data_IF_592554037715
#
_entry.id   IF_592554037715
#
_cell.length_a   1.000
_cell.length_b   1.000
_cell.length_c   1.000
_cell.angle_alpha   90.00
_cell.angle_beta   90.00
_cell.angle_gamma   90.00
#
_symmetry.space_group_name_H-M   'P 1'
#
loop_
_entity.id
_entity.type
_entity.pdbx_description
1 polymer ?
#
# COMPACT_ATOMS: atom_id res chain seq x y z
N UNK A 1 41.81 18.99 9.09
CA UNK A 1 40.66 20.37 8.54
C UNK A 1 39.47 19.81 8.33
N UNK A 2 38.56 20.23 9.36
CA UNK A 2 37.30 19.98 9.67
C UNK A 2 36.56 18.69 9.60
N UNK A 3 35.40 17.87 10.62
CA UNK A 3 34.22 17.64 10.52
C UNK A 3 33.42 18.15 9.88
N UNK A 4 32.45 17.68 8.87
CA UNK A 4 31.48 19.17 8.67
C UNK A 4 30.53 19.68 9.53
N UNK A 5 30.49 20.78 9.56
CA UNK A 5 29.50 21.14 10.49
C UNK A 5 28.29 20.96 9.54
N UNK A 6 26.77 20.90 10.48
CA UNK A 6 25.76 21.04 9.50
C UNK A 6 24.98 21.80 9.07
N UNK A 7 25.58 22.63 8.22
CA UNK A 7 24.44 23.79 7.15
C UNK A 7 23.77 23.03 6.21
N UNK A 8 22.48 23.61 6.36
CA UNK A 8 21.43 23.30 5.96
C UNK A 8 21.25 24.18 4.80
N UNK A 9 21.44 23.07 3.44
CA UNK A 9 20.75 24.25 1.96
C UNK A 9 19.78 24.68 2.05
N UNK A 10 19.06 25.45 2.92
CA UNK A 10 17.52 25.59 3.05
C UNK A 10 17.78 26.74 2.14
N UNK A 11 16.55 26.99 1.17
CA UNK A 11 16.27 27.80 0.56
C UNK A 11 16.00 29.01 2.00
N UNK A 12 16.31 30.69 1.12
CA UNK A 12 16.55 31.31 2.16
C UNK A 12 14.88 31.76 2.75
N UNK A 13 14.03 31.11 2.48
CA UNK A 13 12.76 31.18 3.32
C UNK A 13 11.97 30.34 4.11
N UNK A 14 13.21 29.00 4.37
CA UNK A 14 12.90 28.50 5.78
C UNK A 14 14.06 28.88 6.89
N UNK A 15 13.93 29.60 7.75
CA UNK A 15 14.78 29.74 8.80
C UNK A 15 15.27 28.18 9.56
N UNK A 16 16.83 28.44 9.35
CA UNK A 16 17.60 27.64 9.22
C UNK A 16 18.65 27.34 10.21
N UNK A 17 18.38 28.56 11.15
CA UNK A 17 19.71 29.22 11.95
C UNK A 17 19.86 27.89 13.49
N UNK A 18 19.03 27.03 13.63
CA UNK A 18 19.56 25.99 14.62
C UNK A 18 19.44 24.59 14.65
N UNK A 19 19.44 23.90 15.38
CA UNK A 19 19.57 22.34 15.21
C UNK A 19 17.90 21.83 15.49
N UNK A 20 17.25 22.86 16.13
CA UNK A 20 15.63 22.88 16.37
C UNK A 20 14.29 22.29 14.93
N UNK A 21 14.99 23.15 13.99
CA UNK A 21 14.68 23.59 12.62
C UNK A 21 14.54 21.86 11.94
N UNK A 22 15.96 21.30 12.23
CA UNK A 22 15.91 20.25 11.84
C UNK A 22 14.89 19.12 12.39
N UNK A 23 14.40 19.05 13.61
CA UNK A 23 13.76 18.60 14.37
C UNK A 23 12.23 18.25 13.95
N UNK A 24 11.99 19.87 13.23
CA UNK A 24 10.62 20.27 12.93
C UNK A 24 10.32 19.86 11.30
N UNK A 25 11.33 19.63 10.43
CA UNK A 25 11.54 19.41 9.10
C UNK A 25 10.95 18.23 8.82
N UNK A 26 10.36 18.24 7.49
CA UNK A 26 9.70 16.94 6.97
C UNK A 26 10.33 15.65 6.59
N UNK A 27 10.20 14.41 6.61
CA UNK A 27 11.01 13.09 6.47
C UNK A 27 11.50 13.23 4.98
N UNK A 28 11.25 13.70 4.10
CA UNK A 28 12.15 13.91 3.56
C UNK A 28 13.24 14.98 2.90
N UNK A 29 12.89 16.06 3.79
CA UNK A 29 14.10 16.98 3.92
C UNK A 29 15.03 16.33 5.02
N UNK A 30 14.85 15.58 6.13
CA UNK A 30 15.56 14.75 7.24
C UNK A 30 16.43 13.78 6.23
N UNK A 31 16.27 12.70 4.92
CA UNK A 31 16.09 12.04 4.84
C UNK A 31 17.40 12.22 3.69
N UNK A 32 16.99 13.09 2.90
CA UNK A 32 17.77 13.35 1.47
C UNK A 32 19.14 14.21 1.88
N UNK A 33 18.73 14.30 2.94
CA UNK A 33 20.07 15.15 3.63
C UNK A 33 20.39 16.41 2.91
N UNK A 34 19.35 17.13 2.91
CA UNK A 34 19.10 18.54 2.64
C UNK A 34 19.53 19.89 3.76
N UNK A 35 19.75 19.22 4.93
CA UNK A 35 19.76 19.57 6.10
C UNK A 35 20.91 19.24 6.68
N UNK A 36 21.81 18.13 6.18
CA UNK A 36 22.85 17.44 6.79
C UNK A 36 24.01 18.14 6.00
N UNK A 37 24.02 17.62 4.77
CA UNK A 37 25.32 17.95 3.82
C UNK A 37 25.27 19.29 3.03
N UNK A 38 25.77 20.37 2.68
CA UNK A 38 27.50 20.22 2.45
C UNK A 38 28.03 21.66 2.50
N UNK A 39 29.36 21.59 2.79
CA UNK A 39 30.26 21.92 1.74
C UNK A 39 31.67 22.45 2.66
N UNK A 40 32.64 21.62 2.18
CA UNK A 40 34.23 22.03 3.30
C UNK A 40 34.59 23.26 2.28
N UNK A 41 34.85 24.21 3.46
CA UNK A 41 35.19 25.65 3.14
C UNK A 41 35.98 26.29 1.98
N UNK A 42 36.40 25.05 1.34
CA UNK A 42 37.53 25.28 -0.14
C UNK A 42 36.26 25.46 -1.32
N UNK A 43 34.94 24.49 -1.08
CA UNK A 43 34.00 25.16 -2.33
C UNK A 43 34.21 23.80 -3.36
N UNK A 44 34.60 22.69 -2.56
CA UNK A 44 34.48 21.59 -3.34
C UNK A 44 32.70 20.84 -3.13
N UNK A 45 32.08 20.76 -4.16
CA UNK A 45 30.91 20.03 -3.81
C UNK A 45 31.19 18.87 -3.85
N UNK A 46 30.50 17.67 -3.20
CA UNK A 46 30.52 16.34 -3.24
C UNK A 46 30.06 15.94 -4.45
N UNK A 47 30.88 15.30 -5.17
CA UNK A 47 30.15 14.59 -6.60
C UNK A 47 29.12 13.55 -6.37
N UNK A 48 27.61 13.78 -6.97
CA UNK A 48 26.96 12.41 -6.53
C UNK A 48 27.62 11.19 -6.45
N UNK A 49 27.59 10.41 -5.41
CA UNK A 49 28.51 9.12 -5.11
C UNK A 49 27.17 8.15 -5.65
N UNK A 50 28.12 7.70 -7.01
CA UNK A 50 27.78 5.84 -6.92
C UNK A 50 27.73 5.13 -6.26
N UNK A 51 27.11 4.56 -4.66
CA UNK A 51 27.81 3.61 -3.88
C UNK A 51 27.69 4.13 -2.29
N UNK A 52 28.21 3.46 -1.35
CA UNK A 52 28.37 3.13 -0.33
C UNK A 52 29.47 4.32 -0.31
N UNK A 53 28.94 5.68 0.88
CA UNK A 53 29.59 6.73 1.21
C UNK A 53 30.74 6.27 1.96
N UNK A 54 31.84 6.51 1.07
CA UNK A 54 33.58 6.80 1.30
C UNK A 54 33.99 7.88 1.37
N UNK A 55 34.55 7.92 2.53
CA UNK A 55 35.45 9.34 2.50
C UNK A 55 36.38 9.27 1.34
N UNK A 56 36.37 10.47 0.60
CA UNK A 56 37.13 11.07 -0.65
C UNK A 56 38.24 11.96 0.59
N UNK A 57 39.85 11.19 0.52
CA UNK A 57 40.49 11.94 1.05
C UNK A 57 41.06 11.35 1.90
N UNK A 58 42.27 11.65 2.94
CA UNK A 58 42.68 11.11 4.03
C UNK A 58 41.94 11.70 5.14
N UNK A 59 41.88 10.76 6.23
CA UNK A 59 40.68 11.00 7.35
C UNK A 59 41.67 11.65 8.42
N UNK A 60 40.79 12.55 9.48
CA UNK A 60 41.24 13.48 10.21
C UNK A 60 42.57 12.88 10.68
N UNK A 61 43.44 13.32 10.98
CA UNK A 61 45.13 13.64 11.53
C UNK A 61 45.12 12.62 12.43
N UNK A 62 45.51 11.14 12.16
CA UNK A 62 45.75 10.51 13.75
C UNK A 62 44.48 9.40 13.78
N UNK A 63 43.02 9.33 12.70
CA UNK A 63 42.25 8.73 12.86
C UNK A 63 42.36 7.43 11.69
N UNK A 64 42.38 6.01 12.28
CA UNK A 64 42.44 5.19 10.94
C UNK A 64 41.03 5.29 10.05
N UNK A 65 41.21 4.89 8.65
CA UNK A 65 40.58 5.11 7.67
C UNK A 65 38.92 4.09 7.99
N UNK A 66 39.00 2.97 9.08
CA UNK A 66 37.92 2.28 8.96
C UNK A 66 37.47 2.94 10.19
N UNK A 67 37.93 3.60 11.62
CA UNK A 67 37.05 4.26 12.42
C UNK A 67 36.18 5.38 11.91
N UNK A 68 36.89 6.16 10.93
CA UNK A 68 36.28 7.18 10.63
C UNK A 68 35.17 6.66 9.26
N UNK A 69 35.23 5.97 8.96
CA UNK A 69 34.29 5.06 8.15
C UNK A 69 32.87 4.79 8.65
N UNK A 70 33.31 3.79 10.07
CA UNK A 70 32.54 3.53 10.93
C UNK A 70 31.25 4.60 11.35
N UNK A 71 32.02 5.80 11.74
CA UNK A 71 31.42 6.91 12.20
C UNK A 71 30.58 7.57 11.20
N UNK A 72 31.36 8.07 10.47
CA UNK A 72 30.25 8.24 9.32
C UNK A 72 28.84 7.09 8.64
N UNK A 73 28.92 5.80 8.78
CA UNK A 73 28.28 5.04 8.52
C UNK A 73 27.10 4.98 9.75
N UNK A 74 27.83 5.50 10.98
CA UNK A 74 26.72 5.23 12.20
C UNK A 74 26.05 6.82 11.98
N UNK A 75 26.20 7.83 11.94
CA UNK A 75 25.69 9.16 11.51
C UNK A 75 24.73 8.72 9.97
N UNK A 76 25.10 7.83 9.24
CA UNK A 76 24.03 7.74 7.85
C UNK A 76 22.94 6.65 8.60
N UNK A 77 23.24 5.96 9.62
CA UNK A 77 21.98 4.96 10.06
C UNK A 77 21.18 5.47 11.15
N UNK A 78 21.81 6.76 11.82
CA UNK A 78 21.11 7.76 12.56
C UNK A 78 20.15 8.31 11.93
N UNK A 79 20.55 8.93 10.55
CA UNK A 79 19.21 9.31 10.01
C UNK A 79 18.05 8.95 9.67
N UNK A 80 18.34 7.52 9.37
CA UNK A 80 16.96 6.50 9.28
C UNK A 80 15.95 6.41 10.60
N UNK A 81 16.74 6.36 11.89
CA UNK A 81 15.95 6.60 13.07
C UNK A 81 14.89 8.18 12.93
N UNK A 82 15.63 9.21 12.86
CA UNK A 82 15.45 10.65 12.88
C UNK A 82 14.24 10.43 11.96
N UNK A 83 14.29 10.01 10.65
CA UNK A 83 12.86 10.06 9.21
C UNK A 83 11.96 8.92 10.24
N UNK A 84 12.36 7.80 11.01
CA UNK A 84 11.46 7.13 11.26
C UNK A 84 10.94 7.28 12.28
N UNK A 85 11.32 8.80 13.26
CA UNK A 85 10.28 9.42 14.20
C UNK A 85 9.00 10.10 13.70
N UNK A 86 7.77 10.20 14.84
CA UNK A 86 6.83 10.94 14.30
C UNK A 86 7.08 11.88 13.27
N UNK A 87 6.10 12.28 12.74
CA UNK A 87 6.09 13.19 11.57
C UNK A 87 6.01 14.74 12.07
N UNK A 88 6.64 15.93 12.15
CA UNK A 88 6.18 16.88 12.74
C UNK A 88 4.87 17.55 12.73
N UNK A 89 4.15 18.20 13.54
CA UNK A 89 2.69 18.65 13.23
C UNK A 89 2.46 19.88 12.04
N UNK A 90 3.40 20.30 11.40
CA UNK A 90 3.66 21.04 9.82
C UNK A 90 3.55 20.07 8.76
N UNK A 91 3.70 19.03 9.24
CA UNK A 91 3.81 18.11 8.19
C UNK A 91 2.73 17.22 7.85
N UNK A 92 2.28 16.47 9.09
CA UNK A 92 0.57 16.20 9.08
C UNK A 92 -0.54 17.14 8.31
N UNK A 93 -0.48 18.20 9.25
CA UNK A 93 -1.50 19.27 8.90
C UNK A 93 -1.09 19.70 6.85
N UNK A 94 -0.04 19.11 6.66
CA UNK A 94 0.90 19.72 5.06
C UNK A 94 -0.29 18.44 4.35
N UNK A 95 0.16 17.19 4.52
CA UNK A 95 -0.56 15.90 4.32
C UNK A 95 -2.04 16.17 4.18
N UNK A 96 -2.54 16.54 5.06
CA UNK A 96 -4.60 16.79 5.42
C UNK A 96 -4.64 17.56 4.35
N UNK A 97 -3.70 18.94 4.60
CA UNK A 97 -4.19 20.66 3.55
C UNK A 97 -4.38 19.35 1.90
N UNK A 98 -3.24 18.92 1.42
CA UNK A 98 -2.94 18.27 0.30
C UNK A 98 -3.98 17.23 -0.10
N UNK A 99 -4.74 16.54 0.73
CA UNK A 99 -5.64 15.38 0.49
C UNK A 99 -7.16 16.20 0.52
N UNK A 100 -7.37 16.92 1.67
CA UNK A 100 -8.43 18.24 1.07
C UNK A 100 -8.48 18.28 0.23
N UNK A 101 -7.15 19.58 -0.60
CA UNK A 101 -7.22 20.39 -2.08
C UNK A 101 -7.46 19.12 -3.03
N UNK A 102 -7.25 18.00 -3.03
CA UNK A 102 -7.63 16.74 -4.18
C UNK A 102 -9.09 16.46 -3.60
N UNK A 103 -10.02 16.25 -2.27
CA UNK A 103 -11.24 15.59 -2.05
C UNK A 103 -11.70 17.20 -2.58
N UNK A 104 -11.63 18.38 -2.76
CA UNK A 104 -12.64 19.70 -3.20
C UNK A 104 -12.52 19.07 -4.50
N UNK A 105 -10.76 19.08 -5.50
CA UNK A 105 -10.89 19.49 -6.71
C UNK A 105 -12.11 18.04 -7.23
N UNK A 106 -11.95 16.58 -7.03
CA UNK A 106 -12.52 15.55 -7.19
C UNK A 106 -13.99 16.24 -7.28
N UNK A 107 -14.62 16.74 -6.26
CA UNK A 107 -16.09 17.39 -5.91
C UNK A 107 -16.18 17.91 -7.29
N UNK A 108 -14.96 18.87 -7.90
CA UNK A 108 -15.52 20.07 -8.55
C UNK A 108 -15.69 19.14 -9.52
N UNK A 109 -15.06 17.71 -10.05
CA UNK A 109 -15.04 17.15 -11.45
C UNK A 109 -16.11 16.15 -11.28
N UNK A 110 -16.87 16.25 -10.09
CA UNK A 110 -18.28 15.52 -10.03
C UNK A 110 -18.03 14.47 -11.01
N UNK A 111 -19.32 13.73 -11.67
CA UNK A 111 -19.34 12.57 -12.27
C UNK A 111 -18.16 12.14 -13.30
N UNK A 112 -17.14 13.16 -13.36
CA UNK A 112 -16.24 13.02 -14.21
C UNK A 112 -14.91 12.37 -13.46
N UNK A 113 -15.33 12.76 -11.61
CA UNK A 113 -14.14 11.60 -10.53
C UNK A 113 -14.32 10.77 -10.27
N UNK A 114 -13.52 9.86 -9.99
CA UNK A 114 -13.67 8.38 -9.86
C UNK A 114 -12.34 8.58 -8.61
N UNK A 115 -12.99 7.98 -7.44
CA UNK A 115 -12.18 7.52 -5.85
C UNK A 115 -12.24 6.46 -5.81
N UNK A 116 -11.36 6.20 -5.23
CA UNK A 116 -11.44 4.98 -3.99
C UNK A 116 -10.19 5.29 -3.25
N UNK A 117 -10.81 5.02 -1.47
CA UNK A 117 -9.78 5.16 -0.74
C UNK A 117 -9.45 3.17 -0.32
N UNK A 118 -8.39 3.08 -0.30
CA UNK A 118 -7.90 1.65 0.16
C UNK A 118 -6.67 1.83 1.41
N UNK A 119 -6.36 1.06 2.40
CA UNK A 119 -5.58 0.63 3.39
C UNK A 119 -4.57 -0.62 2.79
N UNK A 120 -3.30 -0.21 3.02
CA UNK A 120 -2.42 -1.11 2.86
C UNK A 120 -2.44 -2.02 4.05
N UNK A 121 -2.14 -3.63 3.15
CA UNK A 121 -2.09 -4.40 4.10
C UNK A 121 -0.56 -4.95 4.20
N UNK A 122 0.17 -4.36 3.26
CA UNK A 122 2.02 -4.88 3.51
C UNK A 122 2.61 -3.44 3.45
N UNK A 123 3.73 -3.24 3.91
CA UNK A 123 4.82 -1.80 3.40
C UNK A 123 4.42 -1.25 2.64
N UNK A 124 4.43 -0.51 2.42
CA UNK A 124 4.98 0.31 0.55
C UNK A 124 5.73 1.00 0.67
N UNK A 125 6.72 0.71 -0.44
CA UNK A 125 8.19 0.96 -0.80
C UNK A 125 7.87 2.18 -2.25
N UNK A 126 8.68 2.76 -1.96
CA UNK A 126 8.37 3.91 -3.09
C UNK A 126 10.19 4.56 -3.89
N UNK A 127 10.18 4.56 -5.00
CA UNK A 127 11.56 5.17 -5.29
C UNK A 127 12.89 5.01 -4.72
N UNK A 128 12.94 3.52 -4.64
CA UNK A 128 13.85 2.42 -4.34
C UNK A 128 15.43 2.90 -5.07
N UNK A 129 14.87 3.16 -6.63
CA UNK A 129 15.92 3.71 -7.32
C UNK A 129 16.28 4.77 -7.15
N UNK A 130 15.84 5.56 -6.31
CA UNK A 130 16.77 7.47 -6.26
C UNK A 130 17.55 7.23 -5.73
N UNK A 131 18.41 8.26 -6.21
CA UNK A 131 20.01 8.16 -5.58
C UNK A 131 20.12 8.72 -4.46
N UNK A 132 20.87 7.39 -2.81
CA UNK A 132 20.64 8.10 -2.03
C UNK A 132 22.19 7.52 -1.35
N UNK A 133 22.68 8.10 -0.62
CA UNK A 133 23.52 7.81 0.18
C UNK A 133 23.80 6.53 0.96
N UNK A 134 22.35 6.03 1.57
CA UNK A 134 22.29 4.55 1.79
C UNK A 134 21.77 3.90 1.09
N UNK A 135 22.33 3.82 -0.28
CA UNK A 135 22.38 2.74 -1.79
C UNK A 135 20.74 2.87 -2.40
N UNK A 136 19.53 2.94 -1.38
CA UNK A 136 18.41 2.85 -1.52
C UNK A 136 17.08 3.99 -1.10
N UNK A 137 16.99 4.85 -2.26
CA UNK A 137 16.18 6.11 -2.09
C UNK A 137 14.53 5.95 -1.43
N UNK A 138 13.90 7.02 -1.41
CA UNK A 138 12.34 7.17 -1.49
C UNK A 138 11.98 8.02 -2.13
N UNK A 139 10.90 8.52 -2.71
CA UNK A 139 9.99 9.12 -3.17
C UNK A 139 9.18 10.15 -2.03
N UNK A 140 9.81 11.82 -2.22
CA UNK A 140 9.26 12.35 -1.29
C UNK A 140 8.86 13.15 -2.46
N UNK A 141 7.36 13.97 -2.16
CA UNK A 141 7.30 14.79 -3.22
C UNK A 141 7.78 16.25 -3.05
N UNK A 142 8.89 16.85 -4.08
CA UNK A 142 9.46 17.98 -3.84
C UNK A 142 8.53 19.19 -3.99
N UNK A 143 8.90 20.49 -3.36
CA UNK A 143 9.64 20.50 -2.18
C UNK A 143 9.59 20.33 -1.18
N UNK A 144 8.74 19.40 -0.82
CA UNK A 144 7.94 19.65 0.49
C UNK A 144 8.54 18.55 1.73
N UNK A 145 9.09 17.42 0.79
CA UNK A 145 9.55 16.60 1.45
C UNK A 145 8.75 15.28 2.22
N UNK A 146 7.65 15.45 1.42
CA UNK A 146 6.30 14.55 2.16
C UNK A 146 6.01 12.99 1.15
N UNK A 147 5.97 12.11 1.90
CA UNK A 147 6.00 10.70 0.78
C UNK A 147 5.05 10.63 -0.14
N UNK A 148 5.37 10.51 -0.79
CA UNK A 148 4.44 10.39 -2.38
C UNK A 148 4.00 8.94 -3.40
N UNK A 149 3.04 8.74 -3.85
CA UNK A 149 3.11 7.58 -5.02
C UNK A 149 2.73 8.34 -5.83
N UNK A 150 3.69 8.74 -7.34
CA UNK A 150 3.24 8.94 -8.69
C UNK A 150 2.15 8.79 -9.33
N UNK A 151 1.68 9.79 -9.74
CA UNK A 151 -0.08 9.08 -10.35
C UNK A 151 0.56 8.52 -11.56
N UNK A 152 1.70 8.50 -12.79
CA UNK A 152 2.23 7.66 -13.55
C UNK A 152 2.09 6.51 -12.86
N UNK A 153 2.63 6.38 -11.53
CA UNK A 153 2.94 4.83 -10.89
C UNK A 153 1.50 4.40 -11.24
N UNK A 154 0.73 4.68 -10.55
CA UNK A 154 -0.79 4.38 -10.21
C UNK A 154 -1.47 3.95 -11.75
N UNK A 155 -0.92 4.73 -12.92
CA UNK A 155 -1.64 4.52 -14.03
C UNK A 155 -1.06 3.10 -15.09
N UNK A 156 0.37 3.46 -14.10
CA UNK A 156 0.83 2.17 -14.50
C UNK A 156 0.65 0.78 -14.38
N UNK A 157 0.63 0.58 -12.83
CA UNK A 157 0.14 -0.50 -12.23
C UNK A 157 -1.86 -0.93 -12.63
N UNK A 158 -2.29 0.12 -13.05
CA UNK A 158 -3.64 -0.16 -13.51
C UNK A 158 -3.75 -0.60 -15.28
N UNK A 159 -3.44 0.08 -15.59
CA UNK A 159 -3.17 -0.22 -17.44
C UNK A 159 -2.66 -1.73 -17.32
N UNK A 160 -1.83 -2.30 -16.15
CA UNK A 160 -1.08 -3.58 -16.13
C UNK A 160 -2.46 -4.80 -15.91
N UNK A 161 -2.86 -3.95 -14.72
CA UNK A 161 -4.19 -5.25 -14.27
C UNK A 161 -4.89 -4.83 -15.01
N UNK A 162 -5.83 -4.73 -16.37
CA UNK A 162 -6.21 -4.27 -16.99
C UNK A 162 -5.65 -5.37 -18.28
N UNK A 163 -4.75 -5.00 -18.64
CA UNK A 163 -3.84 -6.15 -19.55
C UNK A 163 -3.77 -7.79 -18.75
N UNK A 164 -3.97 -8.01 -17.93
CA UNK A 164 -4.35 -9.51 -17.20
C UNK A 164 -5.69 -9.96 -17.10
N UNK A 165 -6.46 -8.51 -16.65
CA UNK A 165 -7.88 -9.10 -16.89
C UNK A 165 -8.22 -9.45 -18.40
N UNK A 166 -7.72 -8.37 -20.04
CA UNK A 166 -7.79 -8.90 -20.57
C UNK A 166 -7.30 -10.37 -21.46
N UNK A 167 -6.27 -10.95 -20.68
CA UNK A 167 -6.20 -11.99 -20.69
C UNK A 167 -7.25 -13.15 -20.80
N UNK A 168 -7.75 -13.17 -19.40
CA UNK A 168 -8.95 -13.68 -19.36
C UNK A 168 -10.21 -13.47 -20.26
N UNK A 169 -10.71 -15.10 -20.18
CA UNK A 169 -11.80 -14.78 -21.49
C UNK A 169 -12.85 -14.34 -21.05
N UNK A 170 -13.87 -13.27 -21.43
CA UNK A 170 -15.01 -12.39 -21.20
C UNK A 170 -15.09 -11.87 -20.19
N UNK A 171 -14.49 -11.30 -20.16
CA UNK A 171 -14.22 -10.24 -18.94
C UNK A 171 -14.37 -8.84 -19.67
N UNK A 172 -14.46 -8.74 -20.64
CA UNK A 172 -14.82 -7.32 -21.48
C UNK A 172 -13.70 -6.13 -21.48
N UNK A 173 -12.22 -6.71 -21.41
CA UNK A 173 -11.23 -6.10 -21.77
C UNK A 173 -10.84 -6.22 -22.73
N UNK A 174 -10.79 -5.33 -24.06
CA UNK A 174 -9.64 -5.31 -25.50
C UNK A 174 -8.63 -4.22 -25.03
N UNK A 175 -7.74 -4.80 -25.71
CA UNK A 175 -6.40 -3.57 -26.15
C UNK A 175 -6.84 -2.36 -26.75
N UNK A 176 -7.95 -2.22 -27.59
CA UNK A 176 -8.76 -0.77 -27.59
C UNK A 176 -9.52 0.06 -26.59
N UNK A 177 -10.03 -0.86 -25.65
CA UNK A 177 -10.35 -0.22 -24.70
C UNK A 177 -9.29 0.16 -23.60
N UNK A 178 -8.27 -0.46 -23.24
CA UNK A 178 -6.88 -0.04 -22.59
C UNK A 178 -6.44 1.50 -23.13
N UNK A 179 -6.03 1.18 -24.14
CA UNK A 179 -5.73 2.04 -25.44
C UNK A 179 -6.35 3.11 -25.29
N UNK A 180 -7.52 3.64 -25.35
CA UNK A 180 -8.67 4.41 -25.02
C UNK A 180 -8.70 5.14 -23.55
N UNK A 181 -8.29 4.52 -22.76
CA UNK A 181 -8.41 4.77 -21.11
C UNK A 181 -7.10 5.51 -21.06
N UNK A 182 -5.92 4.75 -21.24
CA UNK A 182 -4.42 4.82 -21.61
C UNK A 182 -3.69 5.74 -21.90
N UNK A 183 -4.16 5.79 -23.18
CA UNK A 183 -3.04 6.35 -24.32
C UNK A 183 -2.40 4.50 -25.17
N UNK A 184 -2.08 4.75 -26.36
CA UNK A 184 -1.17 3.50 -26.57
C UNK A 184 0.00 3.65 -26.25
N UNK A 185 0.37 2.35 -25.41
CA UNK A 185 2.24 2.07 -25.25
C UNK A 185 3.00 2.10 -26.60
N UNK A 186 2.83 1.71 -27.33
CA UNK A 186 3.76 1.94 -28.72
C UNK A 186 2.90 2.71 -29.84
N UNK A 187 4.20 3.71 -29.99
CA UNK A 187 3.12 4.35 -31.38
C UNK A 187 4.46 4.76 -32.29
N UNK A 188 4.05 3.78 -32.97
CA UNK A 188 5.01 3.30 -34.26
C UNK A 188 4.89 4.25 -35.38
N UNK A 189 3.85 4.91 -35.99
CA UNK A 189 3.38 5.97 -36.40
C UNK A 189 2.77 7.22 -35.70
N UNK A 190 3.21 8.37 -35.97
CA UNK A 190 2.48 10.23 -34.92
C UNK A 190 1.23 9.83 -35.47
N UNK A 191 0.25 9.25 -36.45
CA UNK A 191 -0.92 9.45 -36.56
C UNK A 191 -1.45 8.11 -35.84
N UNK A 192 -0.95 7.23 -34.97
CA UNK A 192 -1.56 6.45 -33.63
C UNK A 192 -1.94 7.09 -32.40
N UNK A 193 -0.54 8.41 -31.81
CA UNK A 193 -0.67 8.91 -31.29
C UNK A 193 -1.89 9.69 -30.91
N UNK A 194 -2.47 8.73 -29.73
CA UNK A 194 -3.55 9.20 -29.06
C UNK A 194 -3.38 9.46 -27.18
N UNK A 195 -3.48 10.56 -26.87
CA UNK A 195 -3.96 10.96 -25.53
C UNK A 195 -5.37 9.57 -24.89
N UNK A 196 -4.86 9.17 -23.99
CA UNK A 196 -5.77 8.51 -22.99
C UNK A 196 -7.00 9.28 -22.43
N UNK A 197 -8.35 8.56 -21.96
CA UNK A 197 -8.76 9.27 -21.38
C UNK A 197 -8.89 9.79 -20.02
N UNK A 198 -8.32 9.05 -19.23
CA UNK A 198 -8.27 9.01 -18.03
C UNK A 198 -6.34 9.61 -17.58
N UNK A 199 -6.90 10.84 -16.76
CA UNK A 199 -5.79 12.15 -15.53
C UNK A 199 -5.86 10.69 -14.50
N UNK A 200 -4.64 10.69 -14.48
CA UNK A 200 -4.16 9.75 -12.99
C UNK A 200 -3.39 11.02 -11.23
N UNK A 201 -3.98 11.63 -10.55
CA UNK A 201 -3.08 12.09 -9.79
C UNK A 201 -2.11 11.35 -8.91
N UNK A 202 -1.20 12.42 -8.48
CA UNK A 202 -0.39 11.51 -7.01
C UNK A 202 -1.50 11.61 -6.30
N UNK A 203 -0.83 10.05 -5.15
CA UNK A 203 -1.25 9.27 -4.29
C UNK A 203 -0.49 10.33 -2.85
N UNK A 204 -1.20 10.66 -1.74
CA UNK A 204 -0.17 10.86 -0.71
C UNK A 204 -1.01 10.29 0.60
N UNK A 205 0.10 9.35 0.99
CA UNK A 205 -0.18 8.38 1.99
C UNK A 205 -0.36 8.99 3.35
N UNK A 206 -1.07 8.55 4.01
CA UNK A 206 -1.46 8.81 5.62
C UNK A 206 -0.91 7.60 6.33
N UNK A 207 0.26 8.02 6.67
CA UNK A 207 1.13 7.06 7.17
C UNK A 207 0.59 6.18 8.50
N UNK A 208 0.75 5.26 8.75
CA UNK A 208 0.14 4.54 9.68
C UNK A 208 0.87 4.74 11.36
N UNK A 209 0.92 5.36 12.43
CA UNK A 209 1.51 5.66 13.18
C UNK A 209 2.02 7.58 12.90
N UNK A 210 1.62 7.76 11.85
CA UNK A 210 2.64 9.00 11.59
C UNK A 210 4.24 9.42 11.23
N UNK A 211 4.18 7.85 10.67
CA UNK A 211 5.75 7.75 10.58
C UNK A 211 6.51 6.47 9.54
N UNK A 212 7.29 6.55 8.97
CA UNK A 212 7.77 6.12 8.25
C UNK A 212 8.54 4.55 8.94
N UNK A 213 8.74 3.48 8.15
CA UNK A 213 9.64 2.26 8.91
C UNK A 213 10.71 2.05 8.08
N UNK A 214 11.70 1.30 8.94
CA UNK A 214 12.67 0.79 8.19
C UNK A 214 12.52 -0.30 8.02
N UNK A 215 12.85 -0.80 6.73
CA UNK A 215 12.81 -2.20 6.21
C UNK A 215 14.19 -2.99 5.93
N UNK A 216 14.34 -4.16 5.86
CA UNK A 216 15.58 -4.96 5.83
C UNK A 216 15.32 -5.83 4.60
N UNK A 217 16.26 -5.57 3.54
CA UNK A 217 16.67 -7.11 2.44
C UNK A 217 17.82 -7.55 2.70
N UNK A 218 18.57 -9.08 2.57
CA UNK A 218 19.44 -9.25 2.66
C UNK A 218 19.82 -10.21 1.41
N UNK A 219 20.37 -9.84 0.44
CA UNK A 219 20.59 -10.48 -0.51
C UNK A 219 21.85 -11.12 -0.38
N UNK A 220 22.28 -12.49 -0.94
CA UNK A 220 22.70 -13.10 -0.67
C UNK A 220 23.90 -13.63 -2.40
N UNK A 221 23.23 -13.25 -3.54
CA UNK A 221 23.92 -13.91 -4.13
C UNK A 221 24.32 -12.75 -4.90
N UNK A 222 25.37 -11.67 -4.52
CA UNK A 222 26.18 -10.76 -5.23
C UNK A 222 27.11 -10.73 -5.71
N UNK A 223 27.83 -11.90 -5.77
CA UNK A 223 29.02 -12.19 -6.68
C UNK A 223 28.31 -12.45 -7.84
N UNK A 224 27.33 -13.90 -8.16
CA UNK A 224 26.39 -14.01 -9.23
C UNK A 224 26.15 -12.64 -10.11
N UNK A 225 25.27 -12.02 -9.27
CA UNK A 225 24.44 -10.85 -10.51
C UNK A 225 25.74 -9.50 -10.59
N UNK A 226 27.09 -9.26 -10.35
CA UNK A 226 27.67 -8.35 -9.94
C UNK A 226 28.99 -8.90 -11.07
N UNK A 227 29.35 -9.88 -10.56
CA UNK A 227 31.24 -10.75 -10.34
C UNK A 227 30.89 -11.79 -11.82
N UNK A 228 30.41 -12.23 -12.15
CA UNK A 228 30.10 -12.86 -12.62
C UNK A 228 30.86 -14.76 -12.10
N UNK A 229 30.43 -14.94 -11.19
CA UNK A 229 30.81 -16.18 -9.98
C UNK A 229 28.90 -17.02 -10.28
N UNK A 230 29.22 -17.80 -10.24
CA UNK A 230 28.28 -19.52 -9.89
C UNK A 230 27.49 -18.91 -9.01
N UNK A 231 26.08 -19.35 -9.72
CA UNK A 231 24.99 -18.97 -8.13
C UNK A 231 25.34 -20.32 -7.43
N UNK A 232 25.30 -19.76 -6.24
CA UNK A 232 25.55 -20.95 -5.10
C UNK A 232 24.85 -20.19 -4.23
N UNK A 233 24.43 -21.20 -3.01
CA UNK A 233 23.72 -20.71 -1.97
C UNK A 233 24.14 -20.81 -0.23
N UNK A 234 25.88 -20.51 -0.69
CA UNK A 234 26.74 -20.20 0.41
C UNK A 234 27.06 -18.75 0.65
N UNK A 235 26.14 -17.51 0.01
CA UNK A 235 26.90 -16.36 -0.16
C UNK A 235 26.77 -15.82 0.82
N UNK A 236 27.47 -15.06 1.82
CA UNK A 236 27.18 -14.11 3.03
C UNK A 236 25.90 -13.29 2.63
N UNK A 237 24.94 -13.57 4.14
CA UNK A 237 23.97 -12.78 3.69
C UNK A 237 24.86 -10.81 4.18
N UNK A 238 24.20 -9.52 2.73
CA UNK A 238 24.20 -7.92 3.04
C UNK A 238 22.89 -7.53 3.54
N UNK A 239 22.63 -7.27 4.54
CA UNK A 239 21.76 -6.49 5.23
C UNK A 239 21.89 -5.22 4.72
N UNK A 240 20.58 -4.68 3.65
CA UNK A 240 20.51 -3.18 3.39
C UNK A 240 19.24 -2.76 3.69
N UNK A 241 19.31 -1.74 4.11
CA UNK A 241 18.08 -1.21 4.90
C UNK A 241 17.03 -0.01 3.99
N UNK A 242 16.33 0.21 4.01
CA UNK A 242 15.20 0.95 2.74
C UNK A 242 14.46 1.44 3.79
N UNK A 243 13.78 2.98 3.17
CA UNK A 243 12.46 3.41 4.06
C UNK A 243 11.07 2.91 3.09
N UNK A 244 9.98 2.68 4.18
CA UNK A 244 8.57 1.82 3.46
C UNK A 244 7.63 3.14 4.40
N UNK A 245 6.75 2.98 3.95
CA UNK A 245 5.33 3.77 4.60
C UNK A 245 5.01 2.27 5.21
N UNK A 246 4.68 1.74 6.67
CA UNK A 246 4.19 0.86 7.54
C UNK A 246 2.82 0.60 6.75
N UNK A 247 2.49 -0.93 6.96
CA UNK A 247 1.29 -1.59 6.54
C UNK A 247 0.53 -0.86 7.79
N UNK A 248 -1.15 -0.95 6.99
CA UNK A 248 -2.27 0.24 7.68
C UNK A 248 -2.15 1.16 7.62
N UNK A 249 -1.50 1.73 6.55
CA UNK A 249 -1.83 3.07 5.97
C UNK A 249 -2.45 3.29 5.38
N UNK A 250 -3.15 4.85 4.86
CA UNK A 250 -4.59 4.97 4.05
C UNK A 250 -3.84 5.88 2.50
N UNK A 251 -4.76 5.39 2.30
CA UNK A 251 -4.01 5.92 0.47
C UNK A 251 -5.36 6.10 -0.41
N UNK A 252 -5.67 7.33 -0.84
CA UNK A 252 -6.81 7.68 -1.39
C UNK A 252 -6.36 8.02 -3.15
N UNK A 253 -7.03 7.19 -4.01
CA UNK A 253 -6.72 7.09 -5.20
C UNK A 253 -7.98 8.26 -6.04
N UNK A 254 -7.30 9.17 -6.90
CA UNK A 254 -8.40 9.82 -7.39
C UNK A 254 -7.35 9.45 -9.22
N UNK A 255 -8.71 9.86 -10.45
CA UNK A 255 -8.62 9.20 -11.16
C UNK A 255 -10.06 10.25 -11.55
N UNK A 256 -9.20 11.32 -12.76
CA UNK A 256 -10.02 12.15 -13.39
C UNK A 256 -10.38 11.32 -14.90
N UNK A 257 -11.85 11.54 -15.31
CA UNK A 257 -12.80 11.06 -16.90
C UNK A 257 -12.08 12.02 -17.42
N UNK A 258 -12.16 12.35 -18.52
CA UNK A 258 -12.02 13.33 -19.85
C UNK A 258 -13.14 12.97 -20.72
N UNK A 259 -14.17 13.47 -20.99
CA UNK A 259 -15.00 12.91 -21.68
C UNK A 259 -15.04 13.19 -22.74
N UNK A 260 -14.39 14.31 -23.47
CA UNK A 260 -13.77 14.60 -24.76
C UNK A 260 -12.93 13.96 -25.36
N UNK A 261 -12.43 12.87 -24.61
CA UNK A 261 -11.69 12.08 -25.07
C UNK A 261 -12.14 10.11 -24.66
N UNK A 262 -13.41 10.10 -24.49
CA UNK A 262 -13.63 8.81 -24.26
C UNK A 262 -14.91 8.53 -25.37
N UNK A 263 -14.42 7.32 -25.70
CA UNK A 263 -15.41 6.55 -26.60
C UNK A 263 -16.72 6.58 -26.25
N UNK A 264 -18.10 6.74 -27.11
CA UNK A 264 -19.23 6.71 -26.72
C UNK A 264 -19.46 5.62 -25.66
N UNK A 265 -18.80 4.12 -26.39
CA UNK A 265 -19.24 2.84 -25.61
C UNK A 265 -18.54 2.68 -24.57
N UNK A 266 -17.54 3.64 -23.62
CA UNK A 266 -17.08 3.45 -22.88
C UNK A 266 -17.51 4.73 -21.83
N UNK A 267 -18.33 5.53 -22.01
CA UNK A 267 -18.93 6.72 -21.31
C UNK A 267 -19.60 5.93 -19.86
N UNK A 268 -20.52 4.72 -20.22
CA UNK A 268 -21.06 3.90 -19.03
C UNK A 268 -20.29 3.41 -17.92
N UNK A 269 -19.03 2.77 -18.78
CA UNK A 269 -18.31 1.90 -17.93
C UNK A 269 -17.10 1.86 -17.58
N UNK A 270 -16.58 3.16 -17.76
CA UNK A 270 -14.64 3.35 -17.52
C UNK A 270 -14.79 3.00 -15.83
N UNK A 271 -16.14 3.62 -15.09
CA UNK A 271 -15.98 3.27 -14.08
C UNK A 271 -15.83 2.26 -13.29
N UNK A 272 -16.57 1.26 -14.13
CA UNK A 272 -16.63 0.05 -13.69
C UNK A 272 -15.61 -1.15 -13.80
N UNK A 273 -15.05 -0.60 -15.23
CA UNK A 273 -13.67 -0.89 -15.60
C UNK A 273 -12.48 -0.63 -14.52
N UNK A 274 -12.33 0.84 -13.94
CA UNK A 274 -11.54 0.93 -12.80
C UNK A 274 -11.73 0.17 -12.11
N UNK A 275 -12.63 0.07 -11.62
CA UNK A 275 -13.44 -0.66 -10.20
C UNK A 275 -12.98 -2.23 -10.05
N UNK A 276 -13.23 -2.92 -11.38
CA UNK A 276 -12.39 -4.20 -11.56
C UNK A 276 -10.73 -4.48 -11.50
N UNK A 277 -10.33 -3.57 -12.29
CA UNK A 277 -8.99 -2.94 -12.23
C UNK A 277 -7.95 -2.40 -11.02
N UNK A 278 -8.75 -1.85 -10.26
CA UNK A 278 -8.10 -1.42 -8.61
C UNK A 278 -8.31 -2.98 -7.93
N UNK A 279 -9.30 -3.67 -8.29
CA UNK A 279 -9.84 -5.05 -7.49
C UNK A 279 -8.32 -5.62 -7.53
N UNK A 280 -8.45 -5.73 -8.74
CA UNK A 280 -7.20 -7.15 -9.45
C UNK A 280 -5.73 -6.53 -8.90
N UNK A 281 -5.24 -5.08 -9.26
CA UNK A 281 -4.67 -4.42 -8.91
C UNK A 281 -4.28 -4.88 -6.99
N UNK A 282 -5.31 -4.63 -6.15
CA UNK A 282 -4.91 -4.76 -5.09
C UNK A 282 -4.79 -6.12 -4.17
N UNK A 283 -4.92 -6.96 -5.38
CA UNK A 283 -5.00 -8.40 -4.53
C UNK A 283 -3.54 -9.00 -5.29
N UNK A 284 -3.24 -8.73 -6.96
CA UNK A 284 -2.32 -9.49 -7.56
C UNK A 284 -1.07 -8.62 -8.03
N UNK A 285 -1.32 -7.27 -8.17
CA UNK A 285 -0.44 -6.57 -8.68
C UNK A 285 0.72 -5.50 -7.59
N UNK A 286 -0.15 -5.10 -6.38
CA UNK A 286 0.59 -4.16 -5.49
C UNK A 286 0.96 -2.91 -6.23
N UNK A 287 1.25 -1.62 -5.58
CA UNK A 287 1.45 -0.35 -6.19
C UNK A 287 3.01 -0.19 -5.25
N UNK A 288 3.98 0.11 -5.89
CA UNK A 288 5.13 0.64 -5.78
C UNK A 288 6.27 -0.28 -6.19
N UNK A 289 7.33 -0.31 -5.27
CA UNK A 289 8.61 -1.09 -5.69
C UNK A 289 8.36 -2.38 -5.10
N UNK A 290 8.82 -3.46 -5.33
CA UNK A 290 8.97 -4.96 -4.42
C UNK A 290 7.57 -5.82 -4.69
N UNK A 291 6.77 -5.39 -5.64
CA UNK A 291 5.60 -6.00 -5.14
C UNK A 291 5.53 -7.78 -5.23
N UNK A 292 6.80 -8.17 -6.24
CA UNK A 292 6.83 -9.36 -6.50
C UNK A 292 6.91 -10.44 -4.93
N UNK A 293 7.36 -9.51 -4.04
CA UNK A 293 7.60 -9.84 -2.53
C UNK A 293 6.72 -9.43 -1.76
N UNK A 294 5.44 -8.55 -2.51
CA UNK A 294 4.38 -8.55 -1.43
C UNK A 294 4.00 -7.24 -0.65
N UNK A 295 5.45 -6.03 -1.22
CA UNK A 295 4.96 -4.97 -0.71
C UNK A 295 4.18 -3.95 -1.76
N UNK A 296 3.31 -2.98 -0.91
CA UNK A 296 2.46 -2.36 -1.44
C UNK A 296 1.19 -2.82 -1.88
N UNK A 297 0.82 -4.28 -1.31
CA UNK A 297 -0.55 -4.43 -1.58
C UNK A 297 -1.67 -3.69 -0.18
N UNK A 298 -2.95 -3.81 -0.83
CA UNK A 298 -3.92 -2.86 -0.29
C UNK A 298 -4.98 -3.92 -0.49
N UNK A 299 -6.27 -3.30 0.50
CA UNK A 299 -7.15 -3.32 0.08
C UNK A 299 -8.34 -1.95 0.35
N UNK A 300 -9.36 -2.73 -0.76
CA UNK A 300 -10.68 -1.44 -0.52
C UNK A 300 -10.87 -1.22 0.54
N UNK A 301 -10.69 0.54 1.61
CA UNK A 301 -11.54 1.05 2.61
C UNK A 301 -12.57 1.00 2.69
N UNK A 302 -13.70 0.37 3.14
CA UNK A 302 -15.27 1.29 3.22
C UNK A 302 -14.90 2.67 3.65
N UNK A 303 -15.64 3.59 2.50
CA UNK A 303 -14.79 5.22 2.98
C UNK A 303 -15.60 5.32 4.45
N UNK A 304 -15.41 5.44 5.11
CA UNK A 304 -15.24 6.66 6.40
C UNK A 304 -15.69 7.77 5.52
N UNK A 305 -17.29 8.34 6.13
CA UNK A 305 -17.03 9.44 5.58
C UNK A 305 -16.11 10.70 6.21
N UNK A 306 -15.89 11.49 5.80
CA UNK A 306 -15.08 12.61 6.41
C UNK A 306 -15.88 13.41 7.12
N UNK A 307 -15.58 13.32 8.08
CA UNK A 307 -16.28 14.66 8.93
C UNK A 307 -15.43 16.10 9.01
N UNK A 308 -15.79 16.64 7.96
CA UNK A 308 -15.45 17.84 7.92
C UNK A 308 -16.19 18.41 9.27
N UNK A 309 -14.95 19.43 9.51
CA UNK A 309 -15.45 19.90 10.87
C UNK A 309 -16.46 21.60 10.39
N UNK A 310 -17.75 21.62 10.93
CA UNK A 310 -18.50 22.53 10.64
C UNK A 310 -19.02 22.65 12.23
N UNK A 311 -19.45 23.89 12.76
CA UNK A 311 -19.63 24.00 13.84
C UNK A 311 -21.38 23.78 14.83
N UNK A 312 -21.35 23.67 16.02
CA UNK A 312 -22.15 23.64 16.41
C UNK A 312 -23.33 24.15 16.20
N UNK A 313 -24.38 23.06 15.95
CA UNK A 313 -25.97 23.73 17.29
C UNK A 313 -26.75 22.08 17.62
N UNK A 314 -27.01 22.28 18.43
CA UNK A 314 -28.01 21.09 19.01
C UNK A 314 -29.36 20.93 18.80
N UNK A 315 -30.16 19.53 18.10
CA UNK A 315 -31.22 19.33 18.98
C UNK A 315 -31.51 17.85 17.79
N UNK A 316 -31.97 17.01 18.18
CA UNK A 316 -33.11 16.42 18.04
C UNK A 316 -33.00 14.75 17.39
N UNK A 317 -33.29 13.77 18.01
CA UNK A 317 -32.99 12.54 17.77
C UNK A 317 -34.12 12.76 16.36
N UNK A 318 -33.79 11.47 15.83
CA UNK A 318 -34.19 10.05 15.51
C UNK A 318 -33.48 9.32 14.34
N UNK A 319 -33.40 8.24 15.00
CA UNK A 319 -32.57 6.93 14.12
C UNK A 319 -33.42 6.83 13.01
N UNK A 320 -32.17 6.00 11.27
CA UNK A 320 -32.59 4.27 11.28
C UNK A 320 -31.50 3.97 10.64
N UNK A 321 -31.42 2.50 10.85
CA UNK A 321 -31.51 1.51 9.95
C UNK A 321 -30.12 0.92 9.42
N UNK A 322 -29.50 0.68 9.92
CA UNK A 322 -28.37 -0.41 9.41
C UNK A 322 -28.42 -0.51 7.85
N UNK A 323 -27.63 -1.06 6.87
CA UNK A 323 -27.79 -1.46 5.67
C UNK A 323 -26.94 -2.63 5.68
N UNK A 324 -27.89 -3.67 5.34
CA UNK A 324 -27.29 -5.15 5.66
C UNK A 324 -26.13 -5.30 3.80
N UNK A 325 -24.81 -5.61 4.17
CA UNK A 325 -23.71 -6.22 3.27
C UNK A 325 -25.39 -7.24 2.38
N UNK A 326 -25.68 -7.42 1.22
CA UNK A 326 -26.13 -8.74 0.83
C UNK A 326 -25.45 -9.62 0.63
N UNK A 327 -25.69 -10.62 1.35
CA UNK A 327 -24.99 -11.93 1.38
C UNK A 327 -25.88 -12.67 0.81
N UNK A 328 -25.51 -13.54 -0.06
CA UNK A 328 -25.90 -15.13 -0.77
C UNK A 328 -25.86 -15.68 0.32
N UNK A 329 -27.60 -16.14 0.93
CA UNK A 329 -27.75 -17.22 1.70
C UNK A 329 -27.96 -18.50 0.57
N UNK A 330 -27.48 -19.92 0.88
CA UNK A 330 -27.26 -20.58 0.02
C UNK A 330 -28.17 -21.65 1.30
N UNK A 331 -29.06 -22.80 1.15
CA UNK A 331 -29.68 -23.63 1.99
C UNK A 331 -29.17 -25.39 1.53
N UNK A 332 -28.33 -26.05 2.51
CA UNK A 332 -28.13 -27.11 2.27
C UNK A 332 -29.12 -28.05 2.61
N UNK A 333 -29.46 -28.80 2.53
CA UNK A 333 -30.82 -29.85 2.64
C UNK A 333 -30.56 -31.05 3.67
N UNK A 334 -29.84 -31.20 2.86
CA UNK A 334 -28.88 -32.51 4.01
C UNK A 334 -27.43 -32.12 4.49
N UNK A 335 -26.88 -31.57 4.75
CA UNK A 335 -25.34 -31.31 4.82
C UNK A 335 -24.64 -32.36 5.72
N UNK A 336 -23.83 -32.59 5.74
CA UNK A 336 -22.83 -33.34 6.99
C UNK A 336 -21.92 -32.10 7.77
N UNK A 337 -22.30 -32.11 9.10
CA UNK A 337 -21.72 -31.38 9.84
C UNK A 337 -20.47 -32.68 10.48
N UNK A 338 -19.31 -31.84 10.41
CA UNK A 338 -18.07 -32.73 11.46
C UNK A 338 -17.52 -31.71 12.27
N UNK A 339 -17.31 -32.43 13.41
CA UNK A 339 -16.36 -31.73 14.69
C UNK A 339 -15.44 -32.17 15.03
N UNK A 340 -14.10 -31.31 14.93
CA UNK A 340 -12.87 -31.29 14.95
C UNK A 340 -12.92 -31.17 17.19
N UNK A 341 -12.39 -32.56 17.53
CA UNK A 341 -12.25 -32.84 19.03
C UNK A 341 -11.31 -31.93 19.56
N UNK A 342 -9.98 -31.73 18.73
CA UNK A 342 -8.82 -31.06 19.59
C UNK A 342 -9.37 -29.56 19.38
N UNK A 343 -10.09 -28.83 18.60
CA UNK A 343 -10.29 -27.42 18.10
C UNK A 343 -11.44 -26.98 18.94
N UNK A 344 -12.16 -28.11 18.40
CA UNK A 344 -13.87 -28.26 19.11
C UNK A 344 -14.86 -26.87 18.01
N UNK A 345 -14.16 -26.93 17.08
CA UNK A 345 -14.60 -26.39 15.32
C UNK A 345 -15.59 -27.57 14.69
N UNK A 346 -16.72 -27.05 13.96
CA UNK A 346 -17.65 -27.32 13.24
C UNK A 346 -17.50 -26.90 12.02
N UNK A 347 -17.37 -27.89 11.01
CA UNK A 347 -17.73 -27.61 9.24
C UNK A 347 -18.89 -28.25 8.59
N UNK A 348 -19.48 -27.60 7.90
CA UNK A 348 -20.66 -28.19 7.39
C UNK A 348 -20.38 -29.13 5.77
N UNK A 349 -20.23 -29.87 5.02
CA UNK A 349 -20.25 -30.08 3.43
C UNK A 349 -21.78 -30.81 3.12
N UNK A 350 -21.64 -30.41 1.75
CA UNK A 350 -22.74 -30.76 0.52
C UNK A 350 -22.07 -30.87 -0.49
N UNK A 351 -22.74 -31.76 -1.39
CA UNK A 351 -22.40 -32.28 -3.01
C UNK A 351 -20.67 -31.90 -3.62
N UNK A 352 -19.83 -31.99 -2.57
CA UNK A 352 -18.32 -31.54 -2.76
C UNK A 352 -17.82 -30.38 -1.70
N UNK A 353 -18.64 -29.72 -1.60
CA UNK A 353 -18.50 -28.31 -0.75
C UNK A 353 -18.15 -28.48 0.41
N UNK A 354 -17.60 -27.67 1.02
CA UNK A 354 -17.53 -27.82 2.58
C UNK A 354 -17.20 -25.90 2.79
N UNK A 355 -17.72 -26.46 4.17
CA UNK A 355 -17.78 -24.70 4.71
C UNK A 355 -16.14 -24.08 5.69
N UNK A 356 -15.66 -22.97 5.70
CA UNK A 356 -14.91 -22.70 6.83
C UNK A 356 -15.42 -22.93 7.96
N UNK A 357 -14.40 -23.25 9.24
CA UNK A 357 -14.18 -24.15 10.34
C UNK A 357 -15.05 -23.25 11.55
N UNK A 358 -16.38 -23.48 11.75
CA UNK A 358 -17.12 -22.56 13.00
C UNK A 358 -16.42 -22.93 13.95
N UNK A 359 -15.84 -21.86 14.70
CA UNK A 359 -14.72 -21.45 15.72
C UNK A 359 -16.01 -21.57 17.14
N UNK A 360 -15.62 -21.51 18.27
CA UNK A 360 -16.29 -21.15 19.20
C UNK A 360 -16.25 -19.47 19.38
N UNK A 361 -16.93 -18.67 19.85
CA UNK A 361 -18.15 -19.29 20.16
C UNK A 361 -19.97 -19.84 19.60
N UNK A 362 -19.43 -19.33 18.19
CA UNK A 362 -20.40 -19.81 17.23
C UNK A 362 -20.78 -21.31 17.24
N UNK A 363 -19.76 -22.45 17.09
CA UNK A 363 -19.73 -24.01 17.48
C UNK A 363 -20.61 -24.11 18.42
N UNK A 364 -20.82 -23.50 19.82
CA UNK A 364 -21.49 -23.75 20.81
C UNK A 364 -23.08 -23.70 20.72
N UNK A 365 -23.36 -22.06 20.30
CA UNK A 365 -24.45 -21.74 19.59
C UNK A 365 -25.11 -22.83 18.75
N UNK A 366 -24.50 -23.28 17.59
CA UNK A 366 -25.23 -24.10 16.64
C UNK A 366 -25.16 -25.66 17.31
N UNK A 367 -24.51 -26.10 18.53
CA UNK A 367 -24.83 -27.14 19.27
C UNK A 367 -26.35 -26.97 19.70
N UNK A 368 -26.24 -26.11 20.55
CA UNK A 368 -27.65 -25.95 21.28
C UNK A 368 -28.91 -25.65 20.40
N UNK A 369 -28.53 -25.30 18.98
CA UNK A 369 -29.72 -25.28 17.99
C UNK A 369 -29.85 -26.45 17.37
N UNK A 370 -28.94 -27.65 17.43
CA UNK A 370 -29.43 -29.20 17.19
C UNK A 370 -29.90 -30.22 18.01
N UNK A 371 -30.51 -29.53 19.21
CA UNK A 371 -30.64 -29.89 20.35
C UNK A 371 -29.71 -31.10 20.88
N UNK A 372 -30.25 -31.64 22.26
CA UNK A 372 -29.68 -32.68 22.98
C UNK A 372 -29.27 -33.92 22.32
N UNK A 373 -29.98 -34.33 21.95
CA UNK A 373 -29.82 -35.65 21.17
C UNK A 373 -28.83 -35.33 19.81
N UNK A 374 -29.35 -34.62 19.32
CA UNK A 374 -28.19 -34.31 18.10
C UNK A 374 -26.75 -33.90 18.38
N UNK A 375 -26.61 -33.19 19.40
CA UNK A 375 -25.49 -32.36 19.83
C UNK A 375 -24.89 -33.93 20.35
N UNK A 376 -25.35 -34.61 20.84
CA UNK A 376 -24.59 -35.94 21.80
C UNK A 376 -24.22 -37.01 20.50
N UNK A 377 -24.88 -36.77 19.46
CA UNK A 377 -24.55 -37.28 18.45
C UNK A 377 -23.25 -37.25 17.34
N UNK A 378 -23.59 -35.82 17.40
CA UNK A 378 -22.04 -35.14 16.64
C UNK A 378 -20.65 -35.28 17.44
N UNK A 379 -21.11 -34.92 19.23
CA UNK A 379 -19.90 -34.81 20.16
C UNK A 379 -19.59 -36.80 19.77
N UNK A 380 -20.38 -37.88 20.08
CA UNK A 380 -20.26 -38.91 20.13
C UNK A 380 -19.10 -39.84 18.78
N UNK A 381 -19.71 -39.28 17.90
CA UNK A 381 -19.62 -39.89 16.63
C UNK A 381 -18.60 -38.59 15.56
N UNK A 382 -18.17 -37.38 15.90
CA UNK A 382 -17.62 -36.78 15.24
C UNK A 382 -18.09 -35.89 14.05
N UNK A 383 -19.03 -36.82 13.40
CA UNK A 383 -19.71 -36.67 12.18
C UNK A 383 -21.47 -36.30 12.66
N UNK A 384 -22.59 -36.19 12.11
CA UNK A 384 -24.17 -36.12 11.58
C UNK A 384 -24.76 -35.80 10.33
N UNK A 385 -24.99 -37.16 9.59
CA UNK A 385 -25.49 -36.28 8.21
C UNK A 385 -26.75 -36.25 8.45
N UNK A 386 -27.46 -35.58 7.15
CA UNK A 386 -29.31 -35.08 7.22
C UNK A 386 -29.44 -33.94 7.83
N UNK A 387 -28.73 -32.85 8.22
CA UNK A 387 -29.15 -31.34 8.71
C UNK A 387 -29.07 -30.62 7.57
N UNK A 388 -30.53 -29.96 7.34
CA UNK A 388 -30.37 -28.82 6.83
C UNK A 388 -29.67 -27.69 7.72
N UNK A 389 -29.02 -26.89 6.85
CA UNK A 389 -28.26 -25.67 7.09
C UNK A 389 -28.42 -24.39 5.92
N UNK A 390 -28.17 -23.50 6.59
CA UNK A 390 -27.83 -22.31 6.20
C UNK A 390 -26.56 -21.76 5.57
N UNK A 391 -26.47 -21.61 5.11
CA UNK A 391 -24.70 -21.22 4.30
C UNK A 391 -24.58 -19.49 3.91
N UNK A 392 -23.60 -18.90 3.73
CA UNK A 392 -23.36 -17.24 3.83
C UNK A 392 -22.25 -17.49 2.71
N UNK A 393 -22.56 -17.25 1.44
CA UNK A 393 -21.49 -17.23 0.40
C UNK A 393 -21.24 -15.15 0.57
N UNK A 394 -19.65 -15.83 0.80
CA UNK A 394 -18.66 -14.57 1.09
C UNK A 394 -18.08 -14.94 0.06
N UNK A 395 -17.79 -14.51 -1.37
CA UNK A 395 -16.65 -14.88 -2.42
C UNK A 395 -16.41 -16.17 -2.19
N UNK A 396 -15.44 -16.48 -2.39
CA UNK A 396 -14.83 -18.24 -2.43
C UNK A 396 -15.32 -18.34 -1.20
N UNK A 397 -15.54 -17.90 -0.44
CA UNK A 397 -16.07 -18.48 1.56
C UNK A 397 -17.51 -19.03 1.72
N UNK A 398 -17.37 -20.30 1.95
CA UNK A 398 -18.75 -20.94 2.74
C UNK A 398 -18.86 -20.84 3.83
N UNK A 399 -19.52 -19.80 4.28
CA UNK A 399 -19.50 -19.87 6.31
C UNK A 399 -20.80 -20.01 6.48
N UNK A 400 -20.87 -21.46 7.52
CA UNK A 400 -21.98 -22.06 8.23
C UNK A 400 -22.56 -21.06 8.94
N UNK A 401 -24.08 -20.70 8.41
CA UNK A 401 -24.66 -19.49 9.40
C UNK A 401 -25.67 -20.33 10.70
N UNK A 402 -26.30 -21.13 10.24
CA UNK A 402 -27.14 -21.45 11.14
C UNK A 402 -27.86 -22.87 10.78
N UNK A 403 -28.63 -23.60 11.48
CA UNK A 403 -29.65 -24.76 11.13
C UNK A 403 -30.85 -24.16 10.44
N UNK A 404 -31.10 -24.50 9.31
CA UNK A 404 -32.54 -24.25 8.72
C UNK A 404 -33.43 -24.46 9.40
N UNK A 405 -34.59 -23.52 9.97
CA UNK A 405 -35.75 -24.54 10.79
C UNK A 405 -36.23 -25.55 9.93
N UNK A 406 -36.49 -26.46 10.31
CA UNK A 406 -37.92 -27.23 9.85
C UNK A 406 -39.19 -26.75 9.50
#
# INVERSE_FOLDING_TARGET
MWLPQRIAAVPAYINSGSKDSFKEAAPGHKFLGYLRNTQGDNGTAFAPYKGKAKIIGNPPSGQPRRDANAEQKQEFDGVLNEVCDRFPTASLQQIEALRARQHALHTHYGTNAYRISAKSTAPFATGLGNEHPIENGFAFLTPYGLPYLAGSGVKGILRRAMQYLCQERGNGFTDETIDALFGPEKIDVPEDAQRGALDFWDVFPNPAGSKLVVEIMTPHHGGYYQKNETPHDSGAPVPVSFLAVPAKSQFDFHVICQPSRLPAALQDQWRTLLDRAFAHAFEWVGFGAKTSVGYGAMAASDAAPTKAAAQTTSAGQIAPATKANSATLDTWPTAKLTLNPGTGEVTASFEGKSTSALKNPQANELRAVLGEERANKLKKNKEIKGVSVDVEILGNALILKCLTPL
#
